data_IF_338994842199
#
_entry.id   IF_338994842199
#
_cell.length_a   1.000
_cell.length_b   1.000
_cell.length_c   1.000
_cell.angle_alpha   90.00
_cell.angle_beta   90.00
_cell.angle_gamma   90.00
#
_symmetry.space_group_name_H-M   'P 1'
#
loop_
_entity.id
_entity.type
_entity.pdbx_description
1 polymer ?
#
# COMPACT_ATOMS: atom_id res chain seq x y z
N UNK A 1 -2.69 -47.52 11.23
CA UNK A 1 -3.59 -46.90 12.63
C UNK A 1 -3.86 -48.02 13.55
N UNK A 2 -3.80 -49.03 13.78
CA UNK A 2 -3.81 -49.98 14.73
C UNK A 2 -3.10 -49.93 15.64
N UNK A 3 -1.98 -50.23 15.22
CA UNK A 3 -0.62 -50.37 15.72
C UNK A 3 -0.96 -48.54 17.21
N UNK A 4 -0.94 -47.69 16.09
CA UNK A 4 -0.77 -46.18 17.00
C UNK A 4 -1.73 -46.22 17.71
N UNK A 5 -3.00 -46.57 17.62
CA UNK A 5 -3.95 -46.82 18.38
C UNK A 5 -4.15 -47.55 19.83
N UNK A 6 -3.34 -48.29 19.46
CA UNK A 6 -3.06 -49.83 20.61
C UNK A 6 -1.91 -48.87 20.92
N UNK A 7 -0.81 -48.16 21.05
CA UNK A 7 0.27 -47.66 22.09
C UNK A 7 -0.62 -46.57 22.50
N UNK A 8 -1.42 -45.67 22.61
CA UNK A 8 -1.81 -44.63 22.69
C UNK A 8 -3.28 -44.89 23.27
N UNK A 9 -3.57 -46.41 23.55
CA UNK A 9 -4.57 -46.58 24.52
C UNK A 9 -6.12 -46.50 23.72
N UNK A 10 -6.37 -45.66 23.06
CA UNK A 10 -7.32 -45.32 22.65
C UNK A 10 -7.62 -46.19 21.28
N UNK A 11 -8.18 -47.17 21.50
CA UNK A 11 -8.40 -48.04 20.19
C UNK A 11 -9.73 -48.05 19.94
N UNK A 12 -10.50 -47.36 19.04
CA UNK A 12 -11.64 -46.74 18.58
C UNK A 12 -12.25 -45.79 18.46
N UNK A 13 -11.36 -45.23 18.67
CA UNK A 13 -11.54 -43.20 18.81
C UNK A 13 -11.24 -42.78 17.64
N UNK A 14 -11.69 -41.72 17.32
CA UNK A 14 -10.97 -40.69 16.19
C UNK A 14 -11.02 -39.64 16.50
N UNK A 15 -10.05 -38.81 16.61
CA UNK A 15 -9.47 -38.13 16.63
C UNK A 15 -10.13 -36.49 15.81
N UNK A 16 -10.24 -36.76 15.00
CA UNK A 16 -10.27 -35.50 14.15
C UNK A 16 -10.88 -36.07 12.57
N UNK A 17 -12.06 -35.39 11.94
CA UNK A 17 -12.29 -35.93 10.56
C UNK A 17 -11.78 -34.78 9.62
N UNK A 18 -11.39 -35.12 8.74
CA UNK A 18 -11.01 -33.38 7.77
C UNK A 18 -12.48 -33.68 6.44
N UNK A 19 -12.85 -32.69 6.23
CA UNK A 19 -13.92 -32.89 4.94
C UNK A 19 -13.43 -31.70 4.35
N UNK A 20 -13.05 -32.21 3.21
CA UNK A 20 -12.87 -31.30 1.97
C UNK A 20 -13.85 -31.10 1.13
N UNK A 21 -14.72 -29.10 0.89
CA UNK A 21 -15.38 -28.66 -0.30
C UNK A 21 -14.93 -28.45 -0.95
N UNK A 22 -15.51 -29.01 -2.32
CA UNK A 22 -15.23 -28.58 -3.77
C UNK A 22 -15.44 -26.62 -3.60
N UNK A 23 -16.49 -26.70 -3.12
CA UNK A 23 -16.36 -24.82 -3.16
C UNK A 23 -16.34 -24.21 -2.04
N UNK A 24 -15.44 -23.47 -1.71
CA UNK A 24 -14.94 -22.57 -0.80
C UNK A 24 -16.28 -21.79 -0.39
N UNK A 25 -17.46 -21.36 -0.90
CA UNK A 25 -18.67 -21.05 -0.83
C UNK A 25 -19.85 -21.44 0.09
N UNK A 26 -19.41 -22.82 0.42
CA UNK A 26 -20.14 -23.78 1.14
C UNK A 26 -19.68 -23.92 2.03
N UNK A 27 -18.42 -23.71 2.63
CA UNK A 27 -18.02 -24.13 4.01
C UNK A 27 -18.32 -23.65 4.83
N UNK A 28 -19.01 -22.45 5.04
CA UNK A 28 -19.50 -21.88 6.28
C UNK A 28 -21.04 -22.19 6.42
N UNK A 29 -21.61 -22.73 5.76
CA UNK A 29 -23.49 -23.30 5.83
C UNK A 29 -22.78 -25.10 6.10
N UNK A 30 -21.62 -25.90 5.57
CA UNK A 30 -21.68 -27.03 5.61
C UNK A 30 -20.97 -27.15 7.56
N UNK A 31 -20.08 -26.61 7.90
CA UNK A 31 -20.06 -26.27 9.20
C UNK A 31 -21.15 -26.09 9.76
N UNK A 32 -22.03 -25.51 9.60
CA UNK A 32 -23.19 -24.97 10.61
C UNK A 32 -23.81 -25.94 10.77
N UNK A 33 -24.48 -26.86 9.15
CA UNK A 33 -25.13 -28.23 9.53
C UNK A 33 -24.34 -28.86 10.10
N UNK A 34 -22.69 -29.01 10.14
CA UNK A 34 -22.63 -30.23 10.72
C UNK A 34 -22.75 -29.99 12.58
N UNK A 35 -22.50 -29.15 12.70
CA UNK A 35 -22.25 -28.57 14.30
C UNK A 35 -23.81 -29.02 14.47
N UNK A 36 -24.98 -29.10 14.07
CA UNK A 36 -26.17 -28.84 14.51
C UNK A 36 -26.73 -30.18 14.54
N UNK A 37 -26.12 -31.41 13.71
CA UNK A 37 -26.41 -32.75 13.59
C UNK A 37 -25.56 -33.49 14.02
N UNK A 38 -24.45 -33.08 14.80
CA UNK A 38 -23.78 -33.90 15.87
C UNK A 38 -23.46 -32.95 16.79
N UNK A 39 -24.05 -32.82 18.06
CA UNK A 39 -23.86 -32.44 19.34
C UNK A 39 -22.49 -33.05 20.11
N UNK A 40 -21.36 -31.92 20.65
CA UNK A 40 -20.06 -32.84 20.91
C UNK A 40 -19.08 -32.51 20.19
N UNK A 41 -19.12 -32.12 19.15
CA UNK A 41 -18.18 -31.85 17.58
C UNK A 41 -17.42 -30.24 17.62
N UNK A 42 -16.55 -30.18 17.39
CA UNK A 42 -16.01 -28.63 17.30
C UNK A 42 -15.33 -28.70 15.94
N UNK A 43 -16.08 -27.85 14.70
CA UNK A 43 -15.83 -28.12 13.49
C UNK A 43 -14.97 -26.67 13.16
N UNK A 44 -13.52 -26.50 13.04
CA UNK A 44 -13.01 -25.22 12.89
C UNK A 44 -12.79 -25.55 11.05
N UNK A 45 -13.11 -24.03 10.76
CA UNK A 45 -13.19 -23.96 9.35
C UNK A 45 -11.49 -23.18 9.07
N UNK A 46 -11.10 -23.51 7.81
CA UNK A 46 -9.99 -22.27 7.79
C UNK A 46 -10.11 -21.14 7.05
N UNK A 47 -11.91 -21.02 7.11
CA UNK A 47 -12.57 -19.71 6.27
C UNK A 47 -12.55 -18.79 7.59
N UNK A 48 -12.27 -18.78 9.03
CA UNK A 48 -12.40 -18.29 10.33
C UNK A 48 -10.74 -17.57 10.11
N UNK A 49 -9.75 -18.58 10.24
CA UNK A 49 -8.29 -18.06 10.19
C UNK A 49 -8.12 -17.04 8.70
N UNK A 50 -8.48 -17.48 7.90
CA UNK A 50 -8.36 -16.41 6.58
C UNK A 50 -9.01 -15.16 6.75
N UNK A 51 -10.46 -15.43 7.25
CA UNK A 51 -11.29 -13.79 7.42
C UNK A 51 -10.28 -13.27 8.41
N UNK A 52 -9.80 -13.67 9.51
CA UNK A 52 -9.29 -12.85 10.77
C UNK A 52 -7.95 -12.42 10.05
N UNK A 53 -7.37 -13.34 9.77
CA UNK A 53 -6.80 -12.45 8.66
C UNK A 53 -6.26 -11.70 7.80
N UNK A 54 -7.80 -11.38 7.15
CA UNK A 54 -7.84 -10.44 5.81
C UNK A 54 -8.34 -9.30 6.48
N UNK A 55 -8.97 -9.44 7.78
CA UNK A 55 -9.48 -8.22 8.58
C UNK A 55 -8.00 -7.53 8.98
N UNK A 56 -7.00 -8.41 9.60
CA UNK A 56 -6.11 -7.93 10.24
C UNK A 56 -5.20 -6.71 8.64
N UNK A 57 -5.00 -7.36 7.89
CA UNK A 57 -4.32 -6.97 6.77
C UNK A 57 -5.16 -6.00 6.46
N UNK A 58 -5.98 -5.66 6.47
CA UNK A 58 -7.38 -4.75 6.13
C UNK A 58 -7.12 -3.64 6.66
N UNK A 59 -6.67 -3.74 8.00
CA UNK A 59 -6.60 -2.80 8.92
C UNK A 59 -4.88 -2.05 8.97
N UNK A 60 -4.10 -2.75 8.56
CA UNK A 60 -3.12 -2.70 8.05
C UNK A 60 -3.00 -1.89 7.07
N UNK A 61 -3.67 -1.90 6.00
CA UNK A 61 -3.46 -1.44 5.14
C UNK A 61 -4.28 -0.32 4.82
N UNK A 62 -5.40 0.11 5.50
CA UNK A 62 -6.00 1.34 6.04
C UNK A 62 -5.14 2.55 6.87
N UNK A 63 -3.91 1.54 7.68
CA UNK A 63 -3.34 2.44 8.32
C UNK A 63 -1.45 3.23 7.35
N UNK A 64 -1.45 2.18 6.24
CA UNK A 64 -0.07 2.32 5.42
C UNK A 64 -1.18 3.87 4.81
N UNK A 65 -2.17 3.53 4.13
CA UNK A 65 -3.09 4.49 3.18
C UNK A 65 -3.33 5.80 3.67
N UNK A 66 -3.48 6.35 5.38
CA UNK A 66 -3.77 6.62 6.03
C UNK A 66 -2.11 7.62 6.18
N UNK A 67 -1.20 7.14 6.13
CA UNK A 67 -0.03 7.43 6.12
C UNK A 67 0.79 8.08 5.16
N UNK A 68 0.14 7.47 3.90
CA UNK A 68 0.84 7.69 2.47
C UNK A 68 -0.28 9.47 2.30
N UNK A 69 -1.42 9.55 2.47
CA UNK A 69 -2.45 10.55 2.45
C UNK A 69 -1.41 11.70 3.40
N UNK A 70 -1.15 11.35 4.44
CA UNK A 70 -0.64 12.47 5.13
C UNK A 70 0.76 13.37 4.53
N UNK A 71 1.92 12.39 4.34
CA UNK A 71 2.98 12.26 3.67
C UNK A 71 2.83 12.69 2.42
N UNK A 72 1.98 12.82 1.12
CA UNK A 72 1.57 13.13 0.24
C UNK A 72 1.14 14.82 0.48
N UNK A 73 0.22 15.10 1.67
CA UNK A 73 -0.44 16.29 2.06
C UNK A 73 0.64 17.06 2.02
N UNK A 74 1.85 16.53 3.19
CA UNK A 74 3.30 17.08 3.72
C UNK A 74 4.00 17.33 2.07
N UNK A 75 4.23 16.91 1.17
CA UNK A 75 4.97 16.91 0.00
C UNK A 75 4.48 17.78 -0.83
N UNK A 76 3.17 18.12 -0.76
CA UNK A 76 2.23 19.18 -1.71
C UNK A 76 2.68 20.72 -1.47
N UNK A 77 2.27 20.38 0.26
CA UNK A 77 3.34 22.12 0.58
C UNK A 77 4.75 22.42 -0.22
N UNK A 78 5.98 21.47 0.11
CA UNK A 78 6.88 21.25 -0.73
C UNK A 78 6.59 21.83 -1.96
N UNK A 79 5.78 21.38 -3.28
CA UNK A 79 5.50 21.64 -4.27
C UNK A 79 5.03 23.12 -4.22
N UNK A 80 4.10 23.91 -3.35
CA UNK A 80 3.44 24.64 -3.14
C UNK A 80 4.37 26.06 -3.29
N UNK A 81 5.46 25.83 -2.39
CA UNK A 81 6.65 26.26 -1.63
C UNK A 81 7.46 27.13 -2.90
N UNK A 82 8.33 26.01 -3.63
CA UNK A 82 8.82 25.90 -4.79
C UNK A 82 8.14 26.53 -6.26
N UNK A 83 6.98 26.58 -5.94
CA UNK A 83 6.11 26.57 -7.56
C UNK A 83 6.12 28.58 -7.47
N UNK A 84 5.79 28.85 -5.49
CA UNK A 84 5.55 30.10 -5.26
C UNK A 84 7.12 31.07 -5.71
N UNK A 85 8.19 30.35 -5.11
CA UNK A 85 9.17 30.82 -5.01
C UNK A 85 9.49 31.14 -6.69
N UNK A 86 9.46 30.32 -7.78
CA UNK A 86 9.10 30.08 -9.06
C UNK A 86 9.23 31.49 -9.94
N UNK A 87 7.44 31.48 -9.39
CA UNK A 87 6.16 32.64 -9.48
C UNK A 87 6.76 33.43 -9.33
N UNK A 88 7.54 34.14 -8.33
CA UNK A 88 8.26 35.31 -7.67
C UNK A 88 9.71 35.47 -8.19
N UNK A 89 10.54 34.75 -9.08
CA UNK A 89 11.71 35.02 -9.62
C UNK A 89 11.09 35.76 -11.28
N UNK A 90 10.17 34.63 -11.69
CA UNK A 90 9.81 35.17 -13.49
C UNK A 90 8.73 36.13 -13.41
N UNK A 91 8.63 36.62 -12.35
CA UNK A 91 7.49 38.20 -12.37
C UNK A 91 7.40 39.30 -13.46
N UNK A 92 8.49 39.20 -14.04
CA UNK A 92 9.08 40.41 -15.46
C UNK A 92 7.91 40.05 -16.10
N UNK A 93 8.86 38.45 -16.50
CA UNK A 93 8.34 37.95 -17.89
C UNK A 93 7.14 37.52 -17.87
N UNK A 94 6.23 37.03 -16.67
CA UNK A 94 4.69 37.46 -16.95
C UNK A 94 4.09 38.71 -16.75
N UNK A 95 4.97 39.52 -16.43
CA UNK A 95 4.37 41.33 -16.66
C UNK A 95 4.12 41.38 -18.09
N UNK A 96 5.26 41.23 -18.82
CA UNK A 96 5.70 41.37 -20.33
C UNK A 96 4.82 40.36 -20.86
N UNK A 97 5.04 39.38 -20.42
CA UNK A 97 3.71 38.41 -21.55
C UNK A 97 2.09 38.59 -21.67
N UNK A 98 1.66 39.37 -20.43
CA UNK A 98 0.28 40.17 -20.19
C UNK A 98 0.41 41.05 -20.83
N UNK A 99 1.27 42.36 -21.22
CA UNK A 99 1.52 43.24 -21.77
C UNK A 99 1.48 43.35 -23.31
N UNK A 100 1.83 42.20 -23.74
CA UNK A 100 2.23 41.55 -25.33
C UNK A 100 0.34 41.17 -25.56
N UNK A 101 -0.23 40.69 -24.16
CA UNK A 101 -1.54 40.55 -24.62
C UNK A 101 -2.18 39.28 -24.20
N UNK A 102 -1.19 38.45 -23.27
CA UNK A 102 -1.25 37.15 -22.98
C UNK A 102 -2.33 36.70 -22.06
N UNK A 103 -3.33 36.29 -21.68
CA UNK A 103 -4.73 36.22 -20.88
C UNK A 103 -4.67 35.54 -20.08
N UNK A 104 -4.92 35.53 -18.73
CA UNK A 104 -4.88 35.20 -17.35
C UNK A 104 -5.20 33.39 -17.26
N UNK A 105 -5.93 33.15 -18.35
CA UNK A 105 -5.86 32.00 -18.12
C UNK A 105 -4.54 31.23 -18.97
N UNK A 106 -3.94 31.65 -19.81
CA UNK A 106 -2.53 31.13 -20.87
C UNK A 106 -1.47 30.92 -19.64
N UNK A 107 -1.65 31.89 -18.81
CA UNK A 107 -0.73 31.97 -17.73
C UNK A 107 -1.00 31.34 -16.59
N UNK A 108 -2.19 30.97 -16.29
CA UNK A 108 -2.47 30.03 -15.49
C UNK A 108 -2.14 28.55 -15.62
N UNK A 109 -2.56 28.42 -17.76
CA UNK A 109 -2.59 27.04 -17.86
C UNK A 109 -0.69 26.94 -17.74
N UNK A 110 -0.05 27.80 -18.48
CA UNK A 110 1.50 27.36 -18.06
C UNK A 110 1.93 26.65 -16.98
N UNK A 111 1.29 27.32 -15.87
CA UNK A 111 1.68 26.81 -14.60
C UNK A 111 1.08 25.81 -14.25
N UNK A 112 -0.19 26.13 -14.45
CA UNK A 112 -0.69 24.48 -14.15
C UNK A 112 -0.32 23.04 -14.63
N UNK A 113 0.33 23.31 -16.18
CA UNK A 113 1.28 22.05 -16.89
C UNK A 113 2.37 22.08 -16.82
N UNK A 114 3.19 23.00 -16.14
CA UNK A 114 4.45 22.79 -15.31
C UNK A 114 4.24 22.14 -13.84
N UNK A 115 3.17 22.04 -12.80
CA UNK A 115 3.30 21.48 -12.05
C UNK A 115 1.93 19.99 -12.23
N UNK A 116 1.30 20.25 -13.69
CA UNK A 116 1.17 18.61 -13.65
C UNK A 116 2.46 17.61 -14.17
N UNK A 117 3.41 17.78 -14.87
CA UNK A 117 4.70 17.59 -15.32
C UNK A 117 5.17 16.95 -14.15
N UNK A 118 5.88 18.61 -12.90
CA UNK A 118 6.05 17.37 -11.85
C UNK A 118 5.35 16.82 -11.33
N UNK A 119 4.40 16.41 -10.80
CA UNK A 119 3.29 15.84 -10.23
C UNK A 119 3.33 13.97 -11.07
N UNK A 120 3.60 14.51 -12.28
CA UNK A 120 3.51 13.41 -13.26
C UNK A 120 5.19 12.64 -12.81
N UNK A 121 6.10 13.67 -13.07
CA UNK A 121 7.45 13.19 -12.84
C UNK A 121 7.78 12.36 -11.12
N UNK A 122 7.16 13.16 -10.54
CA UNK A 122 7.27 12.80 -9.73
C UNK A 122 6.63 11.33 -8.53
N UNK A 123 5.63 11.24 -9.42
CA UNK A 123 4.71 10.38 -8.71
C UNK A 123 5.44 8.74 -9.97
N UNK A 124 5.98 8.66 -11.01
CA UNK A 124 6.95 7.93 -11.59
C UNK A 124 8.14 7.54 -10.95
N UNK A 125 8.69 8.87 -10.64
CA UNK A 125 9.82 8.34 -9.60
C UNK A 125 9.53 7.56 -8.09
N UNK A 126 8.66 7.88 -7.80
CA UNK A 126 7.90 7.36 -6.39
C UNK A 126 6.92 5.71 -6.56
N UNK A 127 6.91 5.69 -7.94
CA UNK A 127 6.55 4.37 -8.19
C UNK A 127 7.64 3.38 -8.28
N UNK A 128 8.75 4.03 -8.95
CA UNK A 128 9.78 2.92 -9.35
C UNK A 128 11.12 2.74 -8.00
N UNK A 129 10.43 3.87 -6.95
CA UNK A 129 11.79 4.05 -6.27
C UNK A 129 10.74 2.79 -5.13
N UNK A 130 9.58 2.95 -4.81
CA UNK A 130 8.59 1.91 -4.12
C UNK A 130 9.05 0.73 -4.97
N UNK A 131 8.66 0.35 -6.04
CA UNK A 131 8.96 -1.06 -6.56
C UNK A 131 10.48 -1.62 -6.20
N UNK A 132 11.51 -0.77 -5.98
CA UNK A 132 12.75 -1.07 -5.73
C UNK A 132 12.57 -1.87 -3.97
N UNK A 133 12.22 -0.57 -3.58
CA UNK A 133 12.49 -0.90 -2.04
C UNK A 133 11.72 -2.07 -1.98
N UNK A 134 10.38 -2.38 -2.21
CA UNK A 134 9.62 -3.55 -2.04
C UNK A 134 10.37 -4.72 -2.58
N UNK A 135 11.09 -4.73 -3.37
CA UNK A 135 11.96 -5.95 -3.34
C UNK A 135 12.60 -5.90 -2.73
N UNK A 136 14.31 -4.89 -2.36
CA UNK A 136 15.37 -4.85 -1.39
C UNK A 136 15.22 -5.24 -0.34
N UNK A 137 13.93 -4.72 0.47
CA UNK A 137 14.16 -4.13 1.94
C UNK A 137 13.71 -5.54 2.80
N UNK A 138 13.53 -6.62 2.14
CA UNK A 138 13.58 -8.12 2.92
C UNK A 138 14.78 -8.46 2.73
N UNK A 139 15.73 -8.11 1.79
CA UNK A 139 16.69 -8.94 1.55
C UNK A 139 17.71 -7.94 2.93
N UNK A 140 17.51 -6.43 2.95
CA UNK A 140 18.77 -5.73 4.38
C UNK A 140 17.81 -6.46 5.77
N UNK A 141 17.06 -6.65 6.04
CA UNK A 141 16.51 -6.86 7.18
C UNK A 141 16.16 -8.70 7.84
N UNK A 142 17.12 -9.33 7.65
CA UNK A 142 17.30 -10.50 7.74
C UNK A 142 17.13 -10.84 9.43
N UNK A 143 17.71 -9.93 10.46
CA UNK A 143 17.21 -10.38 11.93
C UNK A 143 16.10 -9.75 12.24
N UNK A 144 15.50 -9.34 12.15
CA UNK A 144 14.13 -8.49 12.49
C UNK A 144 13.08 -9.69 12.12
N UNK A 145 13.13 -10.23 11.21
CA UNK A 145 12.16 -10.76 10.56
C UNK A 145 12.00 -12.19 10.93
N UNK A 146 13.12 -13.24 11.45
CA UNK A 146 13.71 -14.08 11.38
C UNK A 146 13.43 -14.89 12.46
N UNK A 147 13.90 -14.10 13.46
CA UNK A 147 13.23 -14.47 14.81
C UNK A 147 11.71 -14.50 15.26
N UNK A 148 10.90 -15.36 15.67
CA UNK A 148 9.55 -15.99 15.17
C UNK A 148 8.79 -15.66 15.87
N UNK A 149 9.34 -13.94 16.31
CA UNK A 149 8.53 -12.94 17.54
C UNK A 149 7.90 -11.83 16.08
N UNK A 150 6.85 -12.53 15.47
CA UNK A 150 5.91 -11.42 14.89
C UNK A 150 5.32 -10.73 15.67
N UNK A 151 5.26 -9.27 15.78
CA UNK A 151 3.99 -8.54 16.72
C UNK A 151 2.86 -9.15 17.14
N UNK A 152 2.41 -9.85 15.85
CA UNK A 152 1.48 -10.43 15.44
C UNK A 152 0.65 -11.65 15.90
N UNK A 153 2.00 -12.36 15.82
CA UNK A 153 1.54 -14.04 16.25
C UNK A 153 1.22 -14.95 15.35
N UNK A 154 1.59 -14.52 14.12
CA UNK A 154 1.55 -14.92 12.40
C UNK A 154 2.76 -15.34 12.48
N UNK A 155 2.57 -17.05 11.21
CA UNK A 155 3.84 -17.33 10.68
C UNK A 155 4.38 -16.20 9.75
N UNK A 156 5.78 -15.82 9.92
CA UNK A 156 6.03 -15.19 9.71
C UNK A 156 6.98 -15.27 7.82
N UNK A 157 6.04 -14.80 6.91
CA UNK A 157 6.18 -15.13 5.38
C UNK A 157 7.85 -14.64 5.13
N UNK A 158 8.31 -14.63 5.98
CA UNK A 158 9.49 -13.65 5.50
C UNK A 158 10.43 -14.69 6.13
N UNK A 159 10.66 -15.37 7.16
CA UNK A 159 11.25 -16.67 7.70
C UNK A 159 12.20 -17.21 6.85
N UNK A 160 13.66 -17.29 7.21
CA UNK A 160 14.38 -17.95 6.52
C UNK A 160 14.17 -19.85 6.28
N UNK A 161 14.56 -20.63 4.89
CA UNK A 161 14.07 -21.91 5.00
C UNK A 161 15.22 -22.59 6.10
N UNK A 162 14.80 -23.06 7.34
CA UNK A 162 15.42 -23.91 8.13
C UNK A 162 15.38 -22.94 9.34
N UNK A 163 15.12 -22.32 9.51
CA UNK A 163 14.67 -21.49 11.19
C UNK A 163 13.55 -22.08 12.07
N UNK A 164 14.09 -22.61 13.37
CA UNK A 164 13.17 -22.98 14.21
C UNK A 164 11.92 -22.13 15.04
N UNK A 165 11.38 -22.73 14.72
CA UNK A 165 10.17 -22.04 15.62
C UNK A 165 10.73 -23.06 17.04
N UNK A 166 10.76 -21.58 18.15
CA UNK A 166 11.10 -22.56 19.74
C UNK A 166 10.01 -22.97 20.38
N UNK A 167 8.59 -22.66 19.82
CA UNK A 167 7.53 -22.64 20.37
C UNK A 167 7.05 -24.72 19.57
N UNK A 168 7.08 -24.26 18.12
CA UNK A 168 6.29 -25.48 17.80
C UNK A 168 7.14 -26.74 17.61
N UNK A 169 8.81 -26.86 17.78
CA UNK A 169 9.39 -27.92 18.04
C UNK A 169 9.78 -28.76 16.92
N UNK A 170 9.57 -28.35 15.59
CA UNK A 170 9.49 -28.50 13.98
C UNK A 170 10.54 -28.06 13.31
N UNK A 171 11.10 -28.53 12.39
CA UNK A 171 11.55 -28.41 10.83
C UNK A 171 11.09 -28.02 10.11
N UNK A 172 10.45 -27.12 9.97
CA UNK A 172 9.48 -26.60 8.86
C UNK A 172 10.32 -25.83 7.53
N UNK A 173 10.89 -26.49 7.08
CA UNK A 173 11.85 -26.31 5.47
C UNK A 173 10.43 -25.13 4.72
N UNK A 174 10.04 -24.60 4.74
CA UNK A 174 9.39 -23.68 3.43
C UNK A 174 10.42 -22.78 2.69
N UNK A 175 10.56 -23.32 1.04
CA UNK A 175 11.26 -22.81 0.08
C UNK A 175 10.27 -21.60 -0.12
N UNK A 176 11.19 -20.83 0.07
CA UNK A 176 10.95 -19.20 -0.40
C UNK A 176 9.96 -19.00 -1.66
N UNK A 177 8.72 -19.72 -2.03
CA UNK A 177 8.00 -18.83 -2.99
C UNK A 177 8.29 -17.21 -2.99
N UNK A 178 9.37 -16.75 -3.82
CA UNK A 178 8.83 -14.91 -3.73
C UNK A 178 7.62 -14.82 -4.09
N UNK A 179 6.88 -14.67 -2.58
CA UNK A 179 5.34 -13.60 -3.09
C UNK A 179 6.07 -12.49 -3.35
N UNK A 180 6.47 -12.28 -4.71
CA UNK A 180 6.61 -11.04 -5.23
C UNK A 180 5.47 -10.30 -5.33
N UNK A 181 5.88 -9.04 -4.95
CA UNK A 181 4.33 -7.57 -4.39
C UNK A 181 3.77 -7.87 -5.60
N UNK A 182 2.58 -7.81 -5.62
CA UNK A 182 1.82 -7.89 -6.76
C UNK A 182 1.44 -6.12 -7.44
N UNK A 183 2.26 -5.64 -7.79
CA UNK A 183 2.54 -4.65 -8.93
C UNK A 183 1.49 -5.06 -10.02
N UNK A 184 0.04 -4.74 -9.36
CA UNK A 184 -1.21 -4.85 -10.83
C UNK A 184 -0.30 -3.14 -11.68
N UNK A 185 -0.87 -3.49 -12.87
CA UNK A 185 -0.86 -2.56 -13.70
C UNK A 185 -2.26 -1.08 -13.06
N UNK A 186 -3.39 -1.82 -12.46
CA UNK A 186 -4.04 -0.84 -11.37
C UNK A 186 -3.64 -0.08 -10.36
N UNK A 187 -2.63 -0.82 -9.86
CA UNK A 187 -2.38 0.09 -8.34
C UNK A 187 -0.99 1.26 -8.98
N UNK A 188 -0.04 0.58 -9.80
CA UNK A 188 0.32 1.86 -10.92
C UNK A 188 0.04 2.98 -11.48
N UNK A 189 -1.67 3.20 -12.03
CA UNK A 189 -2.60 3.83 -12.67
C UNK A 189 -2.65 4.45 -11.43
N UNK A 190 -3.43 3.91 -10.37
CA UNK A 190 -3.61 4.85 -9.04
C UNK A 190 -2.72 5.98 -8.94
N UNK A 191 -1.67 5.36 -8.31
CA UNK A 191 -0.30 5.69 -7.98
C UNK A 191 0.13 7.40 -8.59
N UNK A 192 -0.10 7.17 -10.31
CA UNK A 192 0.18 8.35 -11.39
C UNK A 192 -1.06 9.06 -11.34
N UNK A 193 -2.26 8.70 -11.26
CA UNK A 193 -3.37 9.90 -10.98
C UNK A 193 -3.29 10.60 -9.76
N UNK A 194 -2.90 9.63 -8.36
CA UNK A 194 -2.81 10.60 -7.11
C UNK A 194 -1.56 11.92 -7.24
N UNK A 195 -0.56 11.32 -7.78
CA UNK A 195 0.66 12.09 -8.92
C UNK A 195 0.24 13.49 -9.52
N UNK A 196 -0.53 13.32 -10.50
CA UNK A 196 -1.28 14.14 -11.45
C UNK A 196 -2.10 15.11 -10.30
N UNK A 197 -3.21 14.69 -9.59
CA UNK A 197 -4.08 15.24 -8.95
C UNK A 197 -2.91 16.40 -7.87
N UNK A 198 -2.60 15.55 -7.23
CA UNK A 198 -1.34 16.33 -6.38
C UNK A 198 -0.87 17.40 -7.13
N UNK A 199 -0.11 17.14 -8.15
CA UNK A 199 0.51 18.14 -8.59
C UNK A 199 -0.05 19.51 -8.97
N UNK A 200 -1.58 19.19 -9.35
CA UNK A 200 -2.65 20.49 -9.98
C UNK A 200 -3.11 21.13 -8.85
N UNK A 201 -3.36 20.13 -7.50
CA UNK A 201 -3.90 20.99 -6.21
C UNK A 201 -2.84 21.86 -5.80
N UNK A 202 -1.66 21.32 -5.85
CA UNK A 202 -0.46 22.15 -5.42
C UNK A 202 -0.15 23.41 -6.07
N UNK A 203 -0.39 23.05 -7.55
CA UNK A 203 -0.06 23.86 -8.49
C UNK A 203 -1.02 25.12 -8.87
N UNK A 204 -2.62 25.00 -8.41
CA UNK A 204 -3.40 25.73 -8.62
C UNK A 204 -3.58 27.03 -8.28
N UNK A 205 -2.99 27.36 -6.44
CA UNK A 205 -3.15 28.63 -6.02
C UNK A 205 -2.06 29.27 -6.36
N UNK A 206 -0.34 28.97 -6.62
CA UNK A 206 0.56 29.70 -7.41
C UNK A 206 -0.16 30.21 -8.88
N UNK A 207 -0.15 29.34 -9.28
CA UNK A 207 -0.94 29.81 -11.32
C UNK A 207 -1.85 30.72 -10.89
N UNK A 208 -2.86 30.61 -10.16
CA UNK A 208 -3.84 31.78 -9.60
C UNK A 208 -3.45 33.00 -9.78
N UNK A 209 -2.59 33.02 -8.42
CA UNK A 209 -1.89 33.99 -8.03
C UNK A 209 -1.34 34.80 -9.30
N UNK A 210 -0.35 34.19 -9.86
CA UNK A 210 0.51 34.87 -11.01
C UNK A 210 0.03 35.05 -12.09
N UNK A 211 -1.41 34.53 -12.42
CA UNK A 211 -2.62 34.82 -13.67
C UNK A 211 -3.31 36.30 -12.90
N UNK A 212 -3.31 36.33 -11.59
CA UNK A 212 -4.17 37.93 -11.66
C UNK A 212 -2.79 38.93 -11.24
N UNK A 213 -1.21 38.82 -11.28
CA UNK A 213 -0.62 39.76 -11.62
C UNK A 213 -1.33 41.02 -12.44
N UNK A 214 -1.18 42.24 -12.15
CA UNK A 214 -0.90 43.38 -12.70
C UNK A 214 0.38 43.77 -13.71
N UNK A 215 0.24 43.50 -15.02
CA UNK A 215 1.48 44.09 -15.69
C UNK A 215 2.46 45.01 -14.95
N UNK A 216 1.83 46.74 -14.69
CA UNK A 216 2.16 47.49 -13.91
C UNK A 216 2.82 47.19 -12.80
N UNK A 217 2.58 46.30 -11.53
CA UNK A 217 2.89 45.80 -10.49
C UNK A 217 4.11 45.36 -10.85
N UNK A 218 4.40 44.49 -11.77
CA UNK A 218 5.24 43.34 -12.79
C UNK A 218 6.29 43.86 -12.66
N UNK A 219 6.76 45.57 -13.47
CA UNK A 219 7.62 46.24 -13.87
C UNK A 219 7.92 47.35 -13.41
N UNK A 220 7.00 47.62 -11.28
CA UNK A 220 7.24 48.48 -11.03
C UNK A 220 8.72 48.29 -10.32
N UNK A 221 8.65 47.24 -9.25
CA UNK A 221 9.70 46.43 -8.81
C UNK A 221 11.18 46.18 -9.51
N UNK A 222 11.49 47.64 -9.04
CA UNK A 222 13.05 47.19 -9.50
C UNK A 222 13.62 48.42 -8.43
#
# INVERSE_FOLDING_TARGET
LADAQEITGESGRITHVLIKCEDPSIVSEVSSLISSAVPGVRVATPTIMVQQATNMLNTLTMFFATIGLVALFAGSFGVVNTMMMAVTERTREIGVLKAIGAKSHDIMKLFLTEALLIGLIGGGVGVLAGSILAHVFPMLVPGMFATGISPFGMRNPFSRPGTTNPMLGGTTTQTFRLVLPAITPMNVAICFSLGALVGILAGLYPAWRASRMKPVEALRHV
#
